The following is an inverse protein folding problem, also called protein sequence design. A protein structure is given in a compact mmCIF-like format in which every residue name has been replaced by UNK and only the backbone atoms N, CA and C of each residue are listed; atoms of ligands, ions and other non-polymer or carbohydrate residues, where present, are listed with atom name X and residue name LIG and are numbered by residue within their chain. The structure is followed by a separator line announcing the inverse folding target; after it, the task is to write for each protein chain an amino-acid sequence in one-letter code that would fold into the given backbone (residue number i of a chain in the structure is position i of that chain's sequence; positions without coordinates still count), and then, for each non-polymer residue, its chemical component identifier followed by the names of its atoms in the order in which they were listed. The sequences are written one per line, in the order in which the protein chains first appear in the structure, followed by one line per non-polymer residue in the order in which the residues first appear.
data_IF_611882269879
#
_entry.id   IF_611882269879
#
_cell.length_a   1.000
_cell.length_b   1.000
_cell.length_c   1.000
_cell.angle_alpha   90.00
_cell.angle_beta   90.00
_cell.angle_gamma   90.00
#
_symmetry.space_group_name_H-M   'P 1'
#
loop_
_entity.id
_entity.type
_entity.pdbx_description
1 polymer ?
#
# COMPACT_ATOMS: atom_id res chain seq x y z
N UNK A 1 -0.06 -35.80 8.40
CA UNK A 1 1.11 -35.26 7.64
C UNK A 1 0.74 -33.84 7.93
N UNK A 2 1.68 -32.98 9.01
CA UNK A 2 1.95 -31.62 8.93
C UNK A 2 0.99 -30.42 8.11
N UNK A 3 0.38 -30.13 8.14
CA UNK A 3 -0.36 -29.44 6.81
C UNK A 3 0.90 -27.58 7.24
N UNK A 4 1.02 -27.20 6.35
CA UNK A 4 2.04 -26.41 5.74
C UNK A 4 1.21 -25.27 5.08
N UNK A 5 1.46 -24.37 5.24
CA UNK A 5 0.66 -23.41 4.07
C UNK A 5 1.82 -22.16 4.19
N UNK A 6 2.64 -22.34 2.90
CA UNK A 6 3.37 -21.36 2.47
C UNK A 6 3.12 -19.64 2.06
N UNK A 7 3.85 -18.67 2.76
CA UNK A 7 3.91 -17.19 2.87
C UNK A 7 4.50 -16.95 2.59
N UNK A 8 4.57 -15.61 1.35
CA UNK A 8 6.11 -14.92 0.87
C UNK A 8 5.22 -13.38 1.27
N UNK A 9 4.74 -13.10 2.22
CA UNK A 9 4.33 -11.48 2.46
C UNK A 9 5.26 -10.55 3.67
N UNK A 10 5.19 -9.62 3.58
CA UNK A 10 5.72 -8.63 4.69
C UNK A 10 4.63 -8.89 5.71
N UNK A 11 5.05 -8.81 6.92
CA UNK A 11 4.12 -8.78 8.47
C UNK A 11 4.97 -7.61 9.24
N UNK A 12 3.85 -7.27 10.05
CA UNK A 12 4.01 -6.37 11.18
C UNK A 12 4.72 -7.28 12.06
N UNK A 13 5.57 -6.70 12.76
CA UNK A 13 6.82 -7.31 13.85
C UNK A 13 5.86 -8.47 14.53
N UNK A 14 5.06 -7.48 15.46
CA UNK A 14 4.38 -8.34 16.56
C UNK A 14 3.54 -9.99 16.06
N UNK A 15 3.49 -10.34 14.73
CA UNK A 15 2.67 -10.84 14.02
C UNK A 15 3.54 -12.04 14.41
N UNK A 16 4.60 -12.25 14.69
CA UNK A 16 5.52 -13.53 15.17
C UNK A 16 5.43 -14.06 16.65
N UNK A 17 5.01 -13.13 17.46
CA UNK A 17 4.97 -13.33 18.43
C UNK A 17 3.42 -13.59 18.71
N UNK A 18 2.14 -13.06 17.86
CA UNK A 18 0.80 -13.84 17.66
C UNK A 18 0.98 -15.25 17.63
N UNK A 19 1.26 -15.69 16.33
CA UNK A 19 1.54 -16.81 15.99
C UNK A 19 2.14 -17.76 17.12
N UNK A 20 3.22 -17.35 17.73
CA UNK A 20 3.59 -18.33 19.31
C UNK A 20 2.78 -18.53 19.37
N UNK A 21 2.07 -17.37 20.59
CA UNK A 21 1.24 -18.05 21.34
C UNK A 21 -0.06 -18.15 20.95
N UNK A 22 -0.32 -18.27 19.37
CA UNK A 22 -1.49 -19.47 18.72
C UNK A 22 -1.10 -20.79 18.94
N UNK A 23 0.26 -21.39 19.86
CA UNK A 23 0.53 -22.78 19.05
C UNK A 23 1.31 -23.00 18.19
N UNK A 24 1.29 -22.11 17.69
CA UNK A 24 1.65 -22.24 15.33
C UNK A 24 3.37 -22.54 15.65
N UNK A 25 4.18 -22.74 14.35
CA UNK A 25 5.22 -22.31 14.73
C UNK A 25 5.86 -21.73 13.43
N UNK A 26 6.49 -21.05 13.31
CA UNK A 26 6.83 -19.87 11.46
C UNK A 26 8.13 -20.38 11.21
N UNK A 27 8.62 -19.74 9.84
CA UNK A 27 9.64 -20.07 9.65
C UNK A 27 9.53 -18.53 8.98
N UNK A 28 10.62 -17.39 8.79
CA UNK A 28 10.90 -16.35 8.81
C UNK A 28 12.35 -15.86 8.52
N UNK A 29 12.50 -14.77 7.54
CA UNK A 29 13.73 -14.18 7.76
C UNK A 29 13.95 -12.65 7.62
N UNK A 30 14.55 -11.88 8.11
CA UNK A 30 14.68 -10.31 7.52
C UNK A 30 15.37 -9.98 6.85
N UNK A 31 14.46 -9.34 5.91
CA UNK A 31 14.43 -8.82 4.33
C UNK A 31 15.75 -8.14 4.62
N UNK A 32 16.52 -7.67 2.89
CA UNK A 32 17.48 -7.34 2.90
C UNK A 32 16.67 -5.52 2.54
N UNK A 33 17.34 -4.42 2.32
CA UNK A 33 17.10 -3.05 2.04
C UNK A 33 15.99 -3.07 0.53
N UNK A 34 16.50 -4.03 -0.44
CA UNK A 34 16.20 -4.34 -2.15
C UNK A 34 14.56 -5.14 -1.94
N UNK A 35 14.70 -6.33 -1.13
CA UNK A 35 14.13 -7.03 -1.25
C UNK A 35 12.71 -6.36 0.03
N UNK A 36 12.94 -5.50 1.14
CA UNK A 36 12.56 -4.60 1.88
C UNK A 36 11.04 -3.90 1.13
N UNK A 37 11.77 -3.58 0.05
CA UNK A 37 11.68 -2.16 -1.04
C UNK A 37 10.01 -2.69 -1.85
N UNK A 38 10.65 -4.08 -2.39
CA UNK A 38 10.04 -5.20 -3.39
C UNK A 38 8.74 -5.53 -2.61
N UNK A 39 9.04 -5.43 -1.55
CA UNK A 39 7.69 -6.05 -0.60
C UNK A 39 6.83 -5.30 0.01
N UNK A 40 7.24 -4.14 0.12
CA UNK A 40 6.38 -2.72 0.03
C UNK A 40 5.72 -2.52 -1.05
N UNK A 41 6.19 -2.72 -1.76
CA UNK A 41 5.35 -2.38 -3.38
C UNK A 41 4.28 -3.62 -3.51
N UNK A 42 4.49 -4.73 -2.74
CA UNK A 42 3.63 -5.98 -3.28
C UNK A 42 2.69 -5.67 -1.88
N UNK A 43 2.86 -5.23 -0.69
CA UNK A 43 1.96 -5.42 0.23
C UNK A 43 0.86 -4.07 0.15
N UNK A 44 1.15 -3.05 -0.21
CA UNK A 44 0.59 -2.10 -1.13
C UNK A 44 -0.57 -2.43 -1.87
N UNK A 45 -0.04 -3.42 -2.91
CA UNK A 45 -1.08 -4.09 -3.51
C UNK A 45 -2.09 -5.14 -2.72
N UNK A 46 -1.84 -5.93 -1.68
CA UNK A 46 -2.41 -6.28 -0.95
C UNK A 46 -3.73 -5.73 -0.16
N UNK A 47 -3.23 -4.92 0.40
CA UNK A 47 -3.71 -3.70 1.15
C UNK A 47 -4.91 -3.03 -0.02
N UNK A 48 -4.52 -2.60 -1.03
CA UNK A 48 -5.33 -2.07 -1.98
C UNK A 48 -6.48 -3.26 -2.24
N UNK A 49 -6.57 -4.18 -2.30
CA UNK A 49 -6.91 -5.23 -2.64
C UNK A 49 -7.87 -5.66 -1.86
N UNK A 50 -7.34 -5.50 -0.47
CA UNK A 50 -8.23 -5.97 0.48
C UNK A 50 -9.52 -4.71 1.10
N UNK A 51 -8.87 -3.61 0.71
CA UNK A 51 -9.53 -2.00 0.59
C UNK A 51 -10.58 -2.45 -0.29
N UNK A 52 -10.54 -2.81 -1.77
CA UNK A 52 -11.37 -2.59 -2.90
C UNK A 52 -12.30 -3.71 -2.57
N UNK A 53 -12.24 -4.58 -1.79
CA UNK A 53 -12.94 -5.95 -1.04
C UNK A 53 -14.03 -5.76 -0.11
N UNK A 54 -13.36 -5.20 1.11
CA UNK A 54 -14.26 -4.77 2.73
C UNK A 54 -14.82 -3.26 2.76
N UNK A 55 -13.94 -2.21 1.80
CA UNK A 55 -14.31 -1.28 2.02
C UNK A 55 -14.23 0.00 3.66
N UNK A 56 -13.31 -0.65 4.71
CA UNK A 56 -13.70 -0.25 5.86
C UNK A 56 -12.15 0.78 6.47
N UNK A 57 -12.71 0.95 7.23
CA UNK A 57 -11.60 2.79 7.63
C UNK A 57 -9.95 1.41 7.55
N UNK A 58 -9.99 0.27 8.32
CA UNK A 58 -8.86 -0.19 9.02
C UNK A 58 -7.81 -0.75 7.53
N UNK A 59 -8.70 -1.30 6.33
CA UNK A 59 -7.70 -1.33 5.46
C UNK A 59 -7.12 0.20 4.68
N UNK A 60 -7.89 1.14 4.79
CA UNK A 60 -7.52 2.04 4.60
C UNK A 60 -6.07 2.84 5.57
N UNK A 61 -6.22 2.74 6.76
CA UNK A 61 -5.35 3.11 7.75
C UNK A 61 -3.75 2.18 7.12
N UNK A 62 -3.99 0.77 7.23
CA UNK A 62 -2.72 -0.66 6.54
C UNK A 62 -2.03 0.22 5.03
N UNK A 63 -3.48 1.07 4.03
CA UNK A 63 -2.46 1.62 2.84
C UNK A 63 -1.91 3.16 3.78
N UNK A 64 -2.30 3.62 3.90
CA UNK A 64 -1.81 4.66 5.04
C UNK A 64 -0.23 4.73 5.36
N UNK A 65 -0.51 3.62 6.05
CA UNK A 65 1.16 2.89 7.13
C UNK A 65 2.16 2.50 5.88
N UNK A 66 1.57 1.72 4.87
CA UNK A 66 2.45 1.10 3.49
C UNK A 66 2.81 2.51 3.38
N UNK A 67 1.90 3.39 2.82
CA UNK A 67 2.58 4.71 2.17
C UNK A 67 3.71 5.46 2.81
N UNK A 68 3.81 5.47 4.05
CA UNK A 68 4.72 6.33 4.85
C UNK A 68 6.44 5.22 5.09
N UNK A 69 6.09 3.84 5.05
CA UNK A 69 7.01 3.34 4.70
C UNK A 69 8.05 3.07 3.58
N UNK A 70 6.90 3.13 2.95
CA UNK A 70 7.54 3.28 1.57
C UNK A 70 8.35 4.80 0.75
N UNK A 71 7.26 5.75 1.77
CA UNK A 71 8.43 7.09 1.45
C UNK A 71 9.47 7.12 2.05
N UNK A 72 9.66 6.50 3.14
CA UNK A 72 10.90 6.54 4.05
C UNK A 72 11.93 5.54 3.47
N UNK A 73 11.71 4.44 2.92
CA UNK A 73 12.43 3.41 2.02
C UNK A 73 13.04 3.71 0.61
N UNK A 74 12.32 4.25 0.00
CA UNK A 74 12.68 5.16 -1.49
C UNK A 74 13.66 6.15 -1.05
N UNK A 75 13.44 7.31 -0.19
CA UNK A 75 14.24 8.23 0.19
C UNK A 75 13.40 9.57 -0.27
N UNK A 76 11.82 9.46 -0.35
CA UNK A 76 11.59 10.43 -1.16
C UNK A 76 10.73 11.42 0.02
N UNK A 77 10.67 12.55 0.04
CA UNK A 77 10.15 13.77 0.79
C UNK A 77 8.79 13.94 0.42
N UNK A 78 9.16 13.67 2.15
CA UNK A 78 7.03 13.75 1.95
C UNK A 78 6.21 15.56 1.76
N UNK A 79 7.69 16.33 2.41
CA UNK A 79 7.26 17.48 1.83
C UNK A 79 6.66 18.11 0.23
N UNK A 80 7.60 17.52 -0.38
CA UNK A 80 7.56 17.69 -1.80
C UNK A 80 6.42 16.65 -2.43
N UNK A 81 6.25 15.57 -2.07
CA UNK A 81 5.03 14.53 -2.41
C UNK A 81 3.87 15.92 -2.31
N UNK A 82 3.49 16.01 -1.39
CA UNK A 82 2.44 17.24 -1.10
C UNK A 82 2.40 18.73 -1.57
N UNK A 83 3.43 19.10 -1.70
CA UNK A 83 3.50 20.07 -2.64
C UNK A 83 3.25 19.88 -4.38
N UNK A 84 3.54 18.25 -4.77
CA UNK A 84 3.49 17.85 -5.97
C UNK A 84 1.90 17.68 -5.99
N UNK A 85 1.09 17.34 -5.22
CA UNK A 85 -0.04 17.14 -4.79
C UNK A 85 -0.78 18.76 -4.86
N UNK A 86 -0.95 19.43 -4.32
CA UNK A 86 -1.31 20.71 -4.34
C UNK A 86 -1.03 21.44 -5.61
N UNK A 87 0.17 21.38 -6.10
CA UNK A 87 0.09 21.72 -7.60
C UNK A 87 -0.64 21.12 -8.51
N UNK A 88 -0.69 19.60 -8.66
CA UNK A 88 -1.85 18.90 -9.21
C UNK A 88 -3.05 19.49 -9.19
N UNK A 89 -3.59 19.45 -7.57
CA UNK A 89 -4.74 20.33 -7.34
C UNK A 89 -5.33 21.64 -7.89
N UNK A 90 -4.77 22.83 -8.14
CA UNK A 90 -4.53 23.95 -8.63
C UNK A 90 -4.44 23.43 -10.36
N UNK A 91 -4.03 23.13 -10.83
CA UNK A 91 -3.53 22.78 -11.98
C UNK A 91 -5.15 22.53 -12.88
N UNK A 92 -5.32 21.00 -12.39
CA UNK A 92 -6.09 20.08 -12.63
C UNK A 92 -7.66 20.13 -11.85
N UNK A 93 -7.96 20.73 -10.66
CA UNK A 93 -8.97 20.58 -9.88
C UNK A 93 -8.63 19.31 -9.00
N UNK A 94 -9.86 18.91 -8.24
CA UNK A 94 -9.66 18.03 -6.89
C UNK A 94 -10.97 17.06 -7.80
N UNK A 95 -11.49 15.98 -6.73
CA UNK A 95 -12.17 14.98 -7.40
C UNK A 95 -13.65 15.38 -6.88
N UNK A 96 -14.03 16.06 -5.90
CA UNK A 96 -15.10 17.20 -4.81
C UNK A 96 -16.29 17.18 -5.99
N UNK A 97 -15.84 17.39 -7.06
CA UNK A 97 -16.77 17.52 -8.23
C UNK A 97 -17.63 15.51 -9.05
N UNK A 98 -17.14 15.27 -8.65
CA UNK A 98 -17.34 13.39 -8.94
C UNK A 98 -17.54 13.45 -10.46
N UNK A 99 -16.63 14.25 -11.01
CA UNK A 99 -16.39 13.79 -12.20
C UNK A 99 -15.77 12.67 -13.26
N UNK A 100 -16.93 11.61 -14.07
CA UNK A 100 -16.31 10.45 -14.59
C UNK A 100 -15.99 11.13 -16.31
N UNK A 101 -14.95 10.80 -16.75
CA UNK A 101 -14.95 11.32 -17.84
C UNK A 101 -15.71 10.18 -18.91
N UNK A 102 -16.33 10.13 -19.64
CA UNK A 102 -17.04 9.11 -20.91
C UNK A 102 -16.34 8.95 -22.38
N UNK A 103 -16.03 10.31 -22.90
CA UNK A 103 -15.77 10.37 -24.35
C UNK A 103 -14.78 11.29 -24.55
N UNK A 104 -14.35 11.61 -25.42
CA UNK A 104 -13.68 12.93 -25.87
C UNK A 104 -13.60 12.75 -27.14
N UNK A 105 -14.06 13.84 -27.89
CA UNK A 105 -13.77 14.39 -29.59
C UNK A 105 -12.96 15.37 -29.77
N UNK A 106 -11.94 15.06 -31.26
CA UNK A 106 -11.63 16.09 -31.40
C UNK A 106 -12.33 16.67 -32.60
N UNK A 107 -12.41 18.04 -32.42
CA UNK A 107 -13.15 18.75 -33.26
C UNK A 107 -11.66 18.95 -34.35
N UNK A 108 -11.98 18.29 -35.90
CA UNK A 108 -11.52 19.03 -36.67
C UNK A 108 -11.55 20.29 -37.16
N UNK A 109 -10.94 21.04 -37.04
CA UNK A 109 -11.09 22.82 -37.41
C UNK A 109 -11.43 23.16 -39.25
#
# INVERSE_FOLDING_TARGET
MKKEIIYNKLIRDNILEIISNNNQKSSYHIATDEEYKNKLLEKLQEEICEFITDKNEEELADILEVIEHIITAFNFNKKRILEIREKKAKKNGKFNKKIILEKVFNMEG
#
